data_IF_505933708273
#
_entry.id   IF_505933708273
#
_cell.length_a   1.000
_cell.length_b   1.000
_cell.length_c   1.000
_cell.angle_alpha   90.00
_cell.angle_beta   90.00
_cell.angle_gamma   90.00
#
_symmetry.space_group_name_H-M   'P 1'
#
loop_
_entity.id
_entity.type
_entity.pdbx_description
1 polymer ?
#
# COMPACT_ATOMS: atom_id res chain seq x y z
N UNK A 1 -1.47 1.86 5.64
CA UNK A 1 -2.28 2.27 4.15
C UNK A 1 -3.45 2.66 4.16
N UNK A 2 -4.33 3.58 3.94
CA UNK A 2 -5.14 3.91 4.20
C UNK A 2 -6.25 4.18 3.09
N UNK A 3 -7.41 3.80 2.60
CA UNK A 3 -8.14 4.69 1.85
C UNK A 3 -7.46 6.38 1.08
N UNK A 4 -7.64 6.60 2.24
CA UNK A 4 -7.08 8.40 2.23
C UNK A 4 -5.82 8.52 2.42
N UNK A 5 -4.97 8.57 1.76
CA UNK A 5 -3.37 8.91 1.39
C UNK A 5 -2.55 9.35 2.87
N UNK A 6 -3.50 10.12 3.39
CA UNK A 6 -2.84 10.97 5.01
C UNK A 6 -1.43 11.21 4.47
N UNK A 7 -1.18 11.77 3.69
CA UNK A 7 0.40 12.40 3.51
C UNK A 7 -0.14 14.42 3.82
N UNK A 8 1.01 14.29 4.82
CA UNK A 8 1.17 15.93 5.23
C UNK A 8 1.36 16.73 3.77
N UNK A 9 0.34 17.66 3.73
CA UNK A 9 0.39 18.38 2.87
C UNK A 9 1.78 20.03 2.20
N UNK A 10 2.32 19.99 4.00
CA UNK A 10 3.60 20.81 3.75
C UNK A 10 4.90 20.22 3.16
N UNK A 11 4.69 18.83 3.39
CA UNK A 11 6.14 17.94 3.04
C UNK A 11 6.13 17.16 1.60
N UNK A 12 6.98 17.47 0.94
CA UNK A 12 7.45 16.25 -0.33
C UNK A 12 6.88 15.20 -0.21
N UNK A 13 7.36 14.54 -1.25
CA UNK A 13 6.61 13.14 -1.34
C UNK A 13 8.35 12.40 -0.87
N UNK A 14 8.94 12.86 -0.91
CA UNK A 14 10.09 12.27 -0.41
C UNK A 14 10.35 12.36 1.47
N UNK A 15 10.15 13.79 1.79
CA UNK A 15 9.93 13.76 2.99
C UNK A 15 8.59 13.27 3.88
N UNK A 16 7.48 12.54 3.12
CA UNK A 16 6.57 12.34 3.76
C UNK A 16 6.92 10.67 3.90
N UNK A 17 7.88 10.29 3.05
CA UNK A 17 8.48 8.75 3.40
C UNK A 17 9.07 8.70 4.66
N UNK A 18 10.26 9.78 4.79
CA UNK A 18 11.13 10.13 5.70
C UNK A 18 10.68 9.93 7.03
N UNK A 19 9.35 10.66 7.61
CA UNK A 19 9.32 11.05 8.89
C UNK A 19 8.61 9.79 9.33
N UNK A 20 8.53 8.25 8.96
CA UNK A 20 8.06 7.46 9.82
C UNK A 20 10.22 6.78 10.42
N UNK A 21 10.78 7.30 9.63
CA UNK A 21 12.40 6.29 9.47
C UNK A 21 13.20 7.35 10.89
N UNK A 22 12.50 8.86 10.58
CA UNK A 22 13.27 10.10 11.34
C UNK A 22 12.23 9.49 12.67
N UNK A 23 11.46 9.14 12.78
CA UNK A 23 10.77 8.85 14.25
C UNK A 23 11.46 7.51 14.98
N UNK A 24 11.83 6.62 14.42
CA UNK A 24 12.47 5.21 14.37
C UNK A 24 14.13 5.53 14.74
N UNK A 25 14.72 6.99 14.75
CA UNK A 25 15.61 7.34 14.72
C UNK A 25 16.97 6.93 13.66
N UNK A 26 16.14 6.34 12.75
CA UNK A 26 17.47 5.80 11.89
C UNK A 26 18.25 7.52 11.18
N UNK A 27 19.68 6.85 10.60
CA UNK A 27 20.58 7.72 10.50
C UNK A 27 19.94 8.25 8.99
N UNK A 28 20.09 9.62 8.92
CA UNK A 28 19.82 10.64 7.59
C UNK A 28 20.12 10.05 6.21
N UNK A 29 21.42 9.27 6.38
CA UNK A 29 21.46 8.91 5.33
C UNK A 29 21.59 7.67 4.75
N UNK A 30 21.06 6.83 5.59
CA UNK A 30 20.37 5.41 5.30
C UNK A 30 19.06 5.77 5.39
N UNK A 31 18.21 6.41 5.59
CA UNK A 31 16.62 6.96 6.00
C UNK A 31 16.54 7.70 4.11
N UNK A 32 17.41 8.46 3.76
CA UNK A 32 17.39 9.08 2.47
C UNK A 32 17.37 8.36 1.13
N UNK A 33 18.69 7.03 1.51
CA UNK A 33 18.70 5.91 0.48
C UNK A 33 18.00 5.00 0.35
N UNK A 34 16.83 4.61 1.54
CA UNK A 34 15.87 3.92 1.21
C UNK A 34 14.59 4.49 1.15
N UNK A 35 14.79 5.74 1.25
CA UNK A 35 12.94 7.14 0.69
C UNK A 35 13.40 6.50 -0.80
N UNK A 36 14.56 7.08 -1.32
CA UNK A 36 14.73 6.66 -3.04
C UNK A 36 14.71 5.67 -3.52
N UNK A 37 15.29 4.51 -2.88
CA UNK A 37 14.92 3.76 -3.40
C UNK A 37 13.21 2.99 -3.60
N UNK A 38 12.75 3.22 -2.12
CA UNK A 38 11.57 3.52 -2.89
C UNK A 38 10.26 3.85 -3.41
N UNK A 39 10.66 4.97 -3.55
CA UNK A 39 10.11 6.31 -4.64
C UNK A 39 10.51 5.61 -5.67
N UNK A 40 11.60 5.29 -5.87
CA UNK A 40 11.83 4.76 -7.33
C UNK A 40 11.40 3.31 -7.68
N UNK A 41 11.24 2.96 -6.66
CA UNK A 41 10.39 1.20 -7.11
C UNK A 41 8.97 1.58 -7.25
N UNK A 42 8.24 1.88 -6.84
CA UNK A 42 6.79 2.54 -6.64
C UNK A 42 7.00 3.98 -8.13
N UNK A 43 7.63 3.83 -9.33
CA UNK A 43 7.84 5.19 -9.94
C UNK A 43 7.85 6.11 -10.14
N UNK A 44 8.01 6.62 -8.92
CA UNK A 44 7.86 8.50 -8.17
C UNK A 44 9.57 8.79 -8.23
N UNK A 45 10.53 8.48 -8.97
CA UNK A 45 12.03 8.93 -8.65
C UNK A 45 11.59 10.52 -9.30
N UNK A 46 11.39 11.09 -10.39
CA UNK A 46 11.03 11.95 -10.40
C UNK A 46 10.09 13.31 -9.92
N UNK A 47 9.17 12.38 -9.35
CA UNK A 47 8.08 13.54 -8.38
C UNK A 47 8.45 13.40 -7.01
N UNK A 48 9.68 13.01 -5.93
CA UNK A 48 10.20 12.95 -4.84
C UNK A 48 10.20 14.42 -4.00
N UNK A 49 10.34 15.38 -5.11
CA UNK A 49 10.03 16.75 -4.59
C UNK A 49 9.08 17.51 -4.77
N UNK A 50 7.62 16.62 -5.02
CA UNK A 50 6.33 17.86 -5.69
C UNK A 50 5.70 17.06 -4.28
N UNK A 51 4.95 18.12 -3.92
CA UNK A 51 3.81 17.83 -3.04
C UNK A 51 2.61 17.43 -2.64
N UNK A 52 2.28 16.99 -1.95
CA UNK A 52 0.48 16.16 -2.33
C UNK A 52 -0.22 16.68 -3.35
N UNK A 53 -0.26 17.84 -3.45
CA UNK A 53 -1.46 18.70 -4.00
C UNK A 53 -0.96 18.72 -5.66
N UNK A 54 0.28 18.46 -5.87
CA UNK A 54 0.44 18.42 -6.80
C UNK A 54 1.20 16.87 -7.94
N UNK A 55 0.45 15.86 -7.15
CA UNK A 55 0.45 14.90 -6.88
C UNK A 55 -0.78 13.71 -7.56
N UNK A 56 -1.26 13.46 -8.73
CA UNK A 56 -2.77 12.36 -8.71
C UNK A 56 -2.51 11.41 -7.54
N UNK A 57 -4.21 11.17 -7.32
CA UNK A 57 -4.39 10.29 -6.50
C UNK A 57 -3.67 9.23 -6.59
N UNK A 58 -3.83 8.18 -7.43
CA UNK A 58 -2.87 7.50 -7.57
C UNK A 58 -1.50 7.18 -6.99
N UNK A 59 -0.68 8.76 -7.72
CA UNK A 59 0.69 8.94 -7.01
C UNK A 59 0.82 9.28 -5.68
N UNK A 60 -0.38 9.80 -5.19
CA UNK A 60 -0.23 10.24 -3.68
C UNK A 60 -0.33 8.63 -3.38
N UNK A 61 -1.44 7.44 -2.95
CA UNK A 61 -1.11 6.43 -2.61
C UNK A 61 -0.21 5.57 -2.69
N UNK A 62 0.66 5.72 -4.01
CA UNK A 62 2.17 5.09 -3.79
C UNK A 62 2.88 5.61 -3.18
N UNK A 63 3.08 6.94 -2.81
CA UNK A 63 3.81 8.00 -1.77
C UNK A 63 3.17 7.11 -0.61
N UNK A 64 2.33 7.13 0.21
CA UNK A 64 1.77 6.19 1.31
C UNK A 64 2.11 5.00 1.25
N UNK A 65 2.16 4.24 0.04
CA UNK A 65 2.69 2.22 0.49
C UNK A 65 4.36 3.03 0.65
N UNK A 66 5.36 3.48 -0.24
CA UNK A 66 6.56 4.07 0.31
C UNK A 66 6.46 3.87 2.09
N UNK A 67 6.34 5.20 2.45
CA UNK A 67 5.95 5.53 3.26
C UNK A 67 6.13 4.52 4.60
N UNK A 68 4.95 3.48 3.97
CA UNK A 68 4.49 2.63 4.86
C UNK A 68 6.10 1.82 5.10
N UNK A 69 6.79 1.24 3.99
CA UNK A 69 7.79 0.38 4.04
C UNK A 69 9.11 0.60 4.33
N UNK A 70 9.47 2.20 4.60
CA UNK A 70 10.23 3.19 5.21
C UNK A 70 11.05 1.95 5.64
N UNK A 71 10.72 1.41 7.28
CA UNK A 71 11.44 1.02 8.16
C UNK A 71 11.59 -0.56 7.93
N UNK A 72 10.64 -1.33 6.86
CA UNK A 72 11.29 -2.54 6.47
C UNK A 72 10.30 -3.27 7.63
N UNK A 73 9.27 -2.84 7.59
CA UNK A 73 8.23 -3.65 8.82
C UNK A 73 8.13 -5.25 8.12
N UNK A 74 7.78 -6.06 9.10
CA UNK A 74 7.24 -7.59 8.50
C UNK A 74 6.08 -7.44 8.24
N UNK A 75 5.29 -7.26 8.13
CA UNK A 75 3.51 -6.39 8.21
C UNK A 75 2.90 -5.38 7.64
N UNK A 76 2.92 -5.30 6.70
CA UNK A 76 2.05 -3.78 6.34
C UNK A 76 0.05 -4.27 6.22
N UNK A 77 -0.47 -3.67 7.03
CA UNK A 77 -1.59 -2.94 6.47
C UNK A 77 -2.22 -2.22 5.77
N UNK A 78 -3.23 -2.30 5.01
CA UNK A 78 -4.07 -1.78 4.38
C UNK A 78 -5.09 -1.93 3.94
N UNK A 79 -6.34 -0.75 4.56
CA UNK A 79 -7.53 -0.83 4.70
C UNK A 79 -8.17 0.09 3.40
N UNK A 80 -9.06 -0.73 2.34
CA UNK A 80 -9.30 0.33 1.42
C UNK A 80 -8.02 0.65 0.29
N UNK A 81 -7.29 0.52 0.37
CA UNK A 81 -6.27 0.87 -0.12
C UNK A 81 -5.92 1.36 -1.77
N UNK A 82 -7.14 0.93 -2.22
CA UNK A 82 -7.54 1.21 -4.13
C UNK A 82 -9.28 1.82 -4.07
N UNK A 83 -9.64 2.16 -2.68
CA UNK A 83 -11.10 2.31 -3.15
C UNK A 83 -11.73 4.01 -3.48
N UNK A 84 -10.47 4.76 -3.67
CA UNK A 84 -10.67 6.28 -3.73
C UNK A 84 -9.93 6.47 -5.68
N UNK A 85 -9.45 5.36 -6.44
CA UNK A 85 -8.82 5.01 -7.17
C UNK A 85 -9.66 4.47 -8.59
N UNK A 86 -9.29 5.50 -9.32
CA UNK A 86 -9.80 4.58 -10.67
C UNK A 86 -9.10 3.66 -11.34
N UNK A 87 -9.90 2.83 -12.55
CA UNK A 87 -9.48 1.39 -12.51
C UNK A 87 -8.09 1.66 -12.75
N UNK A 88 -7.35 2.26 -13.65
CA UNK A 88 -6.54 2.04 -14.28
C UNK A 88 -5.38 2.07 -12.65
N UNK A 89 -5.27 3.01 -11.78
CA UNK A 89 -4.80 3.53 -10.78
C UNK A 89 -4.69 1.99 -9.62
N UNK A 90 -5.84 1.84 -10.00
CA UNK A 90 -6.08 0.26 -8.66
C UNK A 90 -5.27 -0.89 -9.43
N UNK A 91 -5.72 -1.07 -10.89
CA UNK A 91 -5.42 -2.11 -10.55
C UNK A 91 -3.14 -2.20 -11.11
N UNK A 92 -2.72 -1.11 -11.23
CA UNK A 92 -1.00 -0.54 -10.85
C UNK A 92 -1.26 -0.66 -9.55
N UNK A 93 -1.77 -0.26 -8.48
CA UNK A 93 -1.94 -0.45 -6.96
C UNK A 93 -1.83 -2.01 -6.68
N UNK A 94 -2.73 -2.93 -7.30
CA UNK A 94 -2.95 -4.25 -7.04
C UNK A 94 -1.53 -4.96 -7.58
N UNK A 95 -1.34 -4.80 -8.61
CA UNK A 95 0.12 -4.94 -9.25
C UNK A 95 1.50 -4.26 -8.49
N UNK A 96 1.76 -3.40 -7.43
CA UNK A 96 3.02 -3.05 -6.90
C UNK A 96 2.99 -4.23 -5.45
N UNK A 97 1.67 -4.10 -4.53
CA UNK A 97 1.54 -4.72 -3.64
C UNK A 97 2.30 -6.13 -4.25
N UNK A 98 1.79 -6.98 -5.11
CA UNK A 98 2.59 -8.59 -5.16
C UNK A 98 3.63 -8.56 -5.63
N UNK A 99 4.35 -7.17 -6.19
CA UNK A 99 5.83 -7.07 -6.47
C UNK A 99 6.76 -6.67 -5.51
N UNK A 100 5.73 -5.97 -4.19
CA UNK A 100 6.19 -5.67 -3.00
C UNK A 100 6.59 -6.44 -2.40
N UNK A 101 6.00 -7.53 -1.89
CA UNK A 101 5.88 -9.32 -2.13
C UNK A 101 6.93 -10.13 -2.13
N UNK A 102 7.28 -10.13 -2.98
CA UNK A 102 8.23 -10.41 -4.05
C UNK A 102 9.17 -10.03 -3.90
N UNK A 103 9.42 -8.73 -3.66
CA UNK A 103 11.00 -8.00 -3.87
C UNK A 103 11.25 -8.16 -2.49
N UNK A 104 10.42 -7.56 -1.12
CA UNK A 104 10.81 -7.85 0.25
C UNK A 104 10.88 -8.69 1.41
N UNK A 105 9.76 -9.55 1.09
CA UNK A 105 9.40 -10.84 1.62
C UNK A 105 8.55 -10.32 2.79
N UNK A 106 7.94 -9.26 2.31
CA UNK A 106 6.75 -8.68 3.36
C UNK A 106 5.60 -9.27 3.22
N UNK A 107 4.47 -9.38 4.53
CA UNK A 107 3.13 -9.87 4.73
C UNK A 107 2.28 -8.62 4.40
N UNK A 108 1.35 -8.84 3.66
CA UNK A 108 0.35 -7.68 3.07
C UNK A 108 -0.99 -8.62 4.25
N UNK A 109 -1.78 -7.50 4.71
CA UNK A 109 -3.10 -7.33 5.57
C UNK A 109 -3.81 -6.73 5.04
N UNK A 110 -4.80 -7.00 3.83
CA UNK A 110 -5.85 -6.29 2.87
C UNK A 110 -7.08 -6.24 3.54
N UNK A 111 -7.87 -5.33 4.07
CA UNK A 111 -9.01 -5.03 3.72
C UNK A 111 -9.19 -4.58 2.48
N UNK A 112 -10.84 -5.31 2.09
CA UNK A 112 -11.09 -4.83 0.41
C UNK A 112 -12.62 -5.60 0.61
N UNK A 113 -13.16 -4.72 -0.29
CA UNK A 113 -14.57 -5.80 -0.84
C UNK A 113 -14.42 -5.89 -2.28
N UNK A 114 -13.36 -5.79 -2.89
CA UNK A 114 -12.91 -6.05 -4.16
C UNK A 114 -12.47 -7.54 -4.19
N UNK A 115 -13.25 -8.23 -4.67
CA UNK A 115 -13.18 -9.58 -4.52
C UNK A 115 -12.35 -10.53 -5.81
N UNK A 116 -11.97 -9.05 -6.79
CA UNK A 116 -10.98 -9.70 -7.75
C UNK A 116 -9.60 -9.70 -7.44
N UNK A 117 -9.15 -8.17 -6.36
CA UNK A 117 -8.08 -8.43 -5.17
C UNK A 117 -7.97 -9.35 -4.38
N UNK A 118 -9.15 -9.78 -4.03
CA UNK A 118 -9.18 -10.98 -2.64
C UNK A 118 -8.42 -12.27 -3.45
N UNK A 119 -9.48 -12.49 -4.61
CA UNK A 119 -8.82 -13.86 -4.84
C UNK A 119 -7.35 -14.17 -5.65
N UNK A 120 -6.50 -13.31 -5.70
CA UNK A 120 -5.04 -13.22 -5.94
C UNK A 120 -4.40 -13.60 -4.98
N UNK A 121 -4.82 -13.18 -3.58
CA UNK A 121 -4.27 -13.34 -2.66
C UNK A 121 -3.99 -14.69 -2.15
N UNK A 122 -3.09 -15.27 -1.41
CA UNK A 122 -2.45 -16.62 -0.92
C UNK A 122 -3.84 -16.70 0.32
N UNK A 123 -4.10 -16.18 1.00
CA UNK A 123 -5.51 -16.77 1.80
C UNK A 123 -6.74 -15.32 1.99
N UNK A 124 -7.54 -15.51 2.09
CA UNK A 124 -8.95 -14.49 2.07
C UNK A 124 -9.62 -14.85 3.50
N UNK A 125 -9.90 -14.29 4.58
CA UNK A 125 -10.75 -14.47 5.21
C UNK A 125 -12.04 -13.63 5.36
N UNK A 126 -13.32 -14.21 4.90
CA UNK A 126 -14.48 -13.22 5.41
C UNK A 126 -15.01 -13.20 6.45
N UNK A 127 -15.56 -11.93 6.74
CA UNK A 127 -15.97 -11.31 7.84
C UNK A 127 -17.50 -10.80 7.61
N UNK A 128 -18.58 -11.35 8.36
CA UNK A 128 -19.89 -10.52 8.58
C UNK A 128 -20.44 -10.40 9.94
N UNK A 129 -20.51 -9.12 10.27
CA UNK A 129 -21.33 -8.54 11.64
C UNK A 129 -19.81 -8.89 12.78
N UNK A 130 -18.80 -8.47 12.18
CA UNK A 130 -17.50 -8.70 13.23
C UNK A 130 -17.27 -10.29 13.43
N UNK A 131 -17.62 -11.12 13.13
CA UNK A 131 -17.84 -12.37 13.10
C UNK A 131 -16.47 -13.07 11.65
N UNK A 132 -15.48 -13.79 12.19
CA UNK A 132 -15.08 -14.94 10.77
C UNK A 132 -16.55 -16.03 10.31
N UNK A 133 -16.36 -15.68 9.13
CA UNK A 133 -17.36 -16.80 8.16
C UNK A 133 -16.67 -17.79 7.37
N UNK A 134 -16.86 -18.92 7.22
CA UNK A 134 -16.73 -19.02 5.93
C UNK A 134 -17.55 -19.12 4.69
N UNK A 135 -16.58 -18.90 3.82
CA UNK A 135 -17.04 -18.57 2.11
C UNK A 135 -18.05 -19.37 2.08
N UNK A 136 -19.51 -19.20 1.75
CA UNK A 136 -20.80 -20.07 1.48
C UNK A 136 -20.43 -20.33 0.27
N UNK A 137 -19.83 -22.11 0.40
CA UNK A 137 -19.82 -22.59 -1.27
C UNK A 137 -20.68 -22.37 -2.06
N UNK A 138 -20.29 -22.28 -3.44
CA UNK A 138 -21.53 -22.28 -4.61
C UNK A 138 -21.77 -23.81 -4.18
N UNK A 139 -22.82 -23.84 -3.67
CA UNK A 139 -23.54 -24.93 -3.56
C UNK A 139 -24.15 -25.78 -4.80
N UNK A 140 -23.37 -26.91 -4.97
CA UNK A 140 -23.19 -27.48 -6.03
C UNK A 140 -24.76 -28.80 -5.68
N UNK A 141 -25.59 -28.55 -6.26
CA UNK A 141 -26.54 -29.47 -5.79
C UNK A 141 -26.39 -30.36 -6.31
N UNK A 142 -25.95 -31.45 -5.30
CA UNK A 142 -25.83 -33.13 -5.66
C UNK A 142 -27.39 -33.20 -5.70
N UNK A 143 -27.86 -33.42 -7.00
CA UNK A 143 -28.87 -34.20 -7.80
C UNK A 143 -28.53 -35.90 -7.22
#
# INVERSE_FOLDING_TARGET
VFQQHQLLNEFTAEENVLIPAYIAKTKRTEAIARAEELLGFVGLSDRKNHKPLELSGGEQQRVAVARALVNNPDIVFADEPSGSLDTRNKEELHKLFFELRERYGQTFVIVTHDEGLASQTDRTIHMRDGLIVEPEGNGEAAV
#
